data_IF_036372129991
#
_entry.id   IF_036372129991
#
_cell.length_a   1.000
_cell.length_b   1.000
_cell.length_c   1.000
_cell.angle_alpha   90.00
_cell.angle_beta   90.00
_cell.angle_gamma   90.00
#
_symmetry.space_group_name_H-M   'P 1'
#
loop_
_entity.id
_entity.type
_entity.pdbx_description
1 polymer ?
#
# COMPACT_ATOMS: atom_id res chain seq x y z
N UNK A 1 -7.20 -18.74 5.51
CA UNK A 1 -7.62 -18.60 6.86
C UNK A 1 -6.85 -17.01 7.09
N UNK A 2 -7.38 -16.08 7.42
CA UNK A 2 -6.19 -14.97 8.31
C UNK A 2 -5.66 -14.89 9.22
N UNK A 3 -4.74 -14.55 9.35
CA UNK A 3 -3.43 -14.44 10.47
C UNK A 3 -4.08 -13.53 11.38
N UNK A 4 -3.41 -14.20 13.26
CA UNK A 4 -4.57 -14.08 13.94
C UNK A 4 -3.25 -13.64 14.95
N UNK A 5 -3.58 -12.83 16.21
CA UNK A 5 -2.62 -12.43 17.03
C UNK A 5 -1.62 -13.55 17.37
N UNK A 6 -2.03 -14.85 17.48
CA UNK A 6 -1.61 -16.04 17.81
C UNK A 6 -0.75 -16.54 16.55
N UNK A 7 -1.13 -16.41 15.34
CA UNK A 7 -1.10 -17.16 13.90
C UNK A 7 -0.57 -16.11 12.93
N UNK A 8 0.90 -16.01 12.54
CA UNK A 8 1.27 -15.39 11.86
C UNK A 8 2.53 -15.26 11.39
N UNK A 9 2.65 -14.84 9.80
CA UNK A 9 4.13 -15.07 9.47
C UNK A 9 5.27 -14.75 10.36
N UNK A 10 5.96 -15.40 10.34
CA UNK A 10 7.28 -15.20 11.14
C UNK A 10 8.51 -14.01 11.18
N UNK A 11 7.90 -13.12 9.46
CA UNK A 11 8.91 -12.08 9.93
C UNK A 11 8.71 -11.34 10.65
N UNK A 12 7.10 -11.13 11.35
CA UNK A 12 6.65 -10.29 12.67
C UNK A 12 6.98 -10.66 14.01
N UNK A 13 7.39 -11.63 14.11
CA UNK A 13 7.72 -12.52 15.36
C UNK A 13 8.19 -11.32 16.40
N UNK A 14 9.61 -10.61 15.87
CA UNK A 14 10.20 -9.66 16.64
C UNK A 14 9.81 -7.93 16.71
N UNK A 15 8.08 -7.98 16.21
CA UNK A 15 7.97 -6.70 15.51
C UNK A 15 7.41 -6.31 17.25
N UNK A 16 7.13 -5.16 17.65
CA UNK A 16 6.46 -4.37 18.73
C UNK A 16 4.89 -5.45 18.71
N UNK A 17 3.98 -5.22 19.79
CA UNK A 17 2.84 -5.90 19.69
C UNK A 17 2.01 -5.38 18.82
N UNK A 18 1.93 -3.60 18.40
CA UNK A 18 1.17 -2.90 18.22
C UNK A 18 1.73 -2.79 16.75
N UNK A 19 2.50 -2.82 16.20
CA UNK A 19 3.22 -2.92 14.89
C UNK A 19 3.12 -4.09 14.37
N UNK A 20 2.57 -5.30 14.91
CA UNK A 20 2.42 -6.57 14.54
C UNK A 20 1.06 -6.84 14.25
N UNK A 21 0.06 -6.33 14.84
CA UNK A 21 -1.32 -6.19 14.71
C UNK A 21 -1.82 -5.27 13.71
N UNK A 22 -0.74 -3.89 13.51
CA UNK A 22 -1.24 -3.44 12.51
C UNK A 22 -0.70 -4.03 10.93
N UNK A 23 0.26 -5.06 10.72
CA UNK A 23 0.50 -5.55 9.89
C UNK A 23 -0.47 -6.52 9.58
N UNK A 24 -0.91 -7.14 10.35
CA UNK A 24 -1.79 -8.40 10.54
C UNK A 24 -3.07 -7.84 9.93
N UNK A 25 -3.63 -6.72 10.85
CA UNK A 25 -4.76 -6.32 9.93
C UNK A 25 -4.45 -5.56 8.88
N UNK A 26 -3.45 -5.37 8.56
CA UNK A 26 -3.75 -4.85 6.79
C UNK A 26 -3.47 -5.65 5.58
N UNK A 27 -2.51 -6.66 6.40
CA UNK A 27 -2.45 -7.98 5.31
C UNK A 27 -3.53 -8.97 4.97
N UNK A 28 -4.51 -9.35 6.44
CA UNK A 28 -5.33 -9.88 5.90
C UNK A 28 -6.51 -8.80 4.81
N UNK A 29 -7.23 -7.69 5.32
CA UNK A 29 -7.62 -6.74 3.88
C UNK A 29 -7.47 -6.89 3.09
N UNK A 30 -5.88 -7.28 2.70
CA UNK A 30 -5.02 -7.27 1.61
C UNK A 30 -5.61 -9.01 1.10
N UNK A 31 -5.57 -10.19 1.74
CA UNK A 31 -5.85 -10.99 1.38
C UNK A 31 -6.93 -11.23 0.94
N UNK A 32 -7.46 -10.58 1.59
CA UNK A 32 -9.21 -10.19 1.27
C UNK A 32 -9.68 -9.89 -0.34
N UNK A 33 -9.01 -9.18 -0.53
CA UNK A 33 -9.12 -8.24 -1.64
C UNK A 33 -8.42 -9.19 -2.91
N UNK A 34 -7.93 -10.41 -2.87
CA UNK A 34 -6.81 -10.97 -3.44
C UNK A 34 -5.90 -10.90 -4.21
N UNK A 35 -4.82 -10.20 -3.07
CA UNK A 35 -3.67 -10.31 -2.93
C UNK A 35 -2.84 -11.59 -2.36
N UNK A 36 -1.47 -11.89 -3.21
CA UNK A 36 -0.71 -13.02 -2.53
C UNK A 36 0.19 -12.42 -1.24
N UNK A 37 0.02 -13.55 -0.29
CA UNK A 37 0.81 -13.17 0.86
C UNK A 37 1.92 -12.64 0.26
N UNK A 38 2.76 -13.48 -0.51
CA UNK A 38 3.99 -12.32 -0.83
C UNK A 38 3.84 -11.26 -1.14
N UNK A 39 3.43 -10.82 -1.37
CA UNK A 39 2.95 -9.33 -1.97
C UNK A 39 2.45 -8.56 -0.25
N UNK A 40 1.43 -8.85 0.16
CA UNK A 40 0.90 -8.71 1.34
C UNK A 40 1.66 -8.34 2.81
N UNK A 41 2.66 -9.47 3.15
CA UNK A 41 3.39 -9.04 3.99
C UNK A 41 4.39 -8.34 3.80
N UNK A 42 5.06 -7.65 3.28
CA UNK A 42 6.30 -6.90 2.96
C UNK A 42 5.59 -5.07 2.95
N UNK A 43 4.44 -5.30 1.78
CA UNK A 43 3.81 -4.28 2.10
C UNK A 43 3.17 -3.79 3.11
N UNK A 44 2.07 -4.90 3.97
CA UNK A 44 1.68 -4.45 5.22
C UNK A 44 2.63 -4.12 6.41
N UNK A 45 3.93 -4.62 5.86
CA UNK A 45 5.15 -4.57 7.42
C UNK A 45 5.26 -3.08 6.97
N UNK A 46 5.55 -2.30 6.06
CA UNK A 46 6.03 -1.28 5.16
C UNK A 46 4.94 0.06 6.03
N UNK A 47 3.51 -0.57 5.98
CA UNK A 47 2.41 0.19 6.39
C UNK A 47 2.05 0.15 7.50
N UNK A 48 2.16 -0.28 8.13
CA UNK A 48 2.40 -0.97 9.76
C UNK A 48 3.42 0.24 10.34
N UNK A 49 4.52 -0.31 10.15
CA UNK A 49 5.39 1.25 10.66
C UNK A 49 5.38 2.42 10.27
N UNK A 50 4.59 2.97 9.00
CA UNK A 50 4.68 4.36 9.10
C UNK A 50 3.41 4.91 9.62
N UNK A 51 2.67 3.78 9.96
CA UNK A 51 1.24 3.57 11.10
C UNK A 51 1.76 3.98 12.37
N UNK A 52 2.47 3.38 13.02
CA UNK A 52 2.84 3.48 14.55
C UNK A 52 3.90 4.48 14.84
N UNK A 53 4.40 5.12 13.60
CA UNK A 53 5.47 6.18 13.91
C UNK A 53 4.26 7.19 14.18
N UNK A 54 3.07 7.41 13.45
CA UNK A 54 2.21 8.41 13.71
C UNK A 54 1.07 8.30 14.66
N UNK A 55 0.97 6.67 15.03
CA UNK A 55 -0.07 6.70 15.51
C UNK A 55 -0.23 7.01 17.10
N UNK A 56 -1.65 7.77 17.50
CA UNK A 56 -2.06 8.46 18.82
C UNK A 56 -2.16 7.30 19.74
N UNK A 57 -2.38 6.97 21.07
CA UNK A 57 -2.66 6.30 21.94
C UNK A 57 -4.07 6.11 21.64
N UNK A 58 -5.53 6.73 21.53
CA UNK A 58 -6.63 6.18 20.84
C UNK A 58 -6.57 5.49 19.37
N UNK A 59 -5.35 5.66 18.30
CA UNK A 59 -5.85 4.98 17.11
C UNK A 59 -5.03 3.28 17.86
N UNK A 60 -4.21 3.33 18.76
CA UNK A 60 -3.80 2.28 19.13
C UNK A 60 -4.59 1.23 20.41
N UNK A 61 -5.36 2.00 20.64
CA UNK A 61 -6.60 1.59 21.23
C UNK A 61 -7.65 1.14 20.65
N UNK A 62 -8.06 1.26 19.64
CA UNK A 62 -8.81 1.16 18.56
C UNK A 62 -8.55 -0.08 17.85
N UNK A 63 -7.11 0.24 17.27
CA UNK A 63 -6.65 -1.42 16.83
C UNK A 63 -6.67 -2.60 17.75
N UNK A 64 -6.66 -2.52 18.80
CA UNK A 64 -6.65 -3.68 19.98
C UNK A 64 -7.96 -3.89 19.98
N UNK A 65 -9.39 -3.22 19.94
CA UNK A 65 -10.48 -3.35 20.27
C UNK A 65 -10.66 -3.76 18.84
N UNK A 66 -10.45 -3.81 17.86
CA UNK A 66 -10.86 -4.24 16.58
C UNK A 66 -10.84 -6.02 16.26
N UNK A 67 -11.63 -6.31 15.85
CA UNK A 67 -11.61 -7.80 14.82
C UNK A 67 -10.72 -7.33 13.56
N UNK A 68 -9.40 -7.74 13.79
CA UNK A 68 -8.75 -7.95 12.74
C UNK A 68 -8.34 -8.92 11.91
N UNK A 69 -9.40 -10.01 12.36
CA UNK A 69 -9.44 -10.97 11.19
C UNK A 69 -10.69 -11.14 10.28
N UNK A 70 -11.45 -9.99 10.75
CA UNK A 70 -12.88 -9.84 9.77
C UNK A 70 -12.33 -8.56 9.14
N UNK A 71 -11.94 -9.23 7.47
CA UNK A 71 -12.33 -8.52 6.48
C UNK A 71 -13.21 -8.95 5.24
N UNK A 72 -14.01 -8.25 5.03
CA UNK A 72 -14.52 -8.61 3.87
C UNK A 72 -13.81 -8.00 2.80
N UNK A 73 -13.89 -8.86 1.10
CA UNK A 73 -13.25 -8.70 0.04
C UNK A 73 -14.61 -6.92 -0.74
N UNK A 74 -13.60 -6.10 -0.91
CA UNK A 74 -14.34 -5.34 -1.60
C UNK A 74 -13.82 -5.34 -3.22
N UNK A 75 -15.39 -5.52 -3.67
CA UNK A 75 -15.13 -5.91 -5.35
C UNK A 75 -14.39 -4.77 -5.95
N UNK A 76 -14.86 -3.44 -5.53
CA UNK A 76 -14.64 -2.39 -6.27
C UNK A 76 -12.65 -1.93 -6.26
N UNK A 77 -12.03 -2.94 -5.35
CA UNK A 77 -10.72 -2.64 -5.41
C UNK A 77 -9.96 -3.32 -5.75
N UNK A 78 -9.19 -2.85 -6.78
CA UNK A 78 -9.10 -3.30 -8.15
C UNK A 78 -6.88 -3.69 -7.62
N UNK A 79 -6.97 -2.74 -6.45
CA UNK A 79 -5.34 -3.29 -5.87
C UNK A 79 -4.22 -4.27 -6.38
N UNK A 80 -4.94 -5.42 -5.98
CA UNK A 80 -4.91 -6.79 -6.54
C UNK A 80 -4.60 -6.78 -7.99
N UNK A 81 -5.12 -6.43 -8.76
CA UNK A 81 -4.68 -6.18 -10.21
C UNK A 81 -3.78 -4.86 -10.69
N UNK A 82 -3.58 -4.17 -9.94
CA UNK A 82 -2.38 -3.45 -10.43
C UNK A 82 -0.89 -3.85 -9.42
N UNK A 83 -0.73 -4.90 -8.70
CA UNK A 83 0.47 -4.90 -8.05
C UNK A 83 1.48 -5.51 -8.95
N UNK A 84 1.37 -6.02 -9.88
CA UNK A 84 2.28 -6.81 -10.80
C UNK A 84 2.19 -5.87 -12.01
N UNK A 85 1.67 -4.34 -12.21
CA UNK A 85 1.87 -3.33 -13.01
C UNK A 85 3.06 -2.30 -12.59
N UNK A 86 3.34 -1.82 -13.65
CA UNK A 86 4.43 -0.60 -13.78
C UNK A 86 3.97 0.55 -13.40
N UNK A 87 4.45 1.86 -12.81
CA UNK A 87 3.90 2.71 -12.22
C UNK A 87 4.71 4.28 -13.44
N UNK A 88 3.51 4.88 -13.72
CA UNK A 88 3.83 5.89 -14.70
C UNK A 88 4.07 7.09 -14.05
N UNK A 89 4.55 7.71 -14.30
CA UNK A 89 4.58 9.57 -14.15
C UNK A 89 4.27 10.38 -15.75
N UNK A 90 3.07 11.34 -15.18
CA UNK A 90 2.43 11.57 -16.63
C UNK A 90 2.34 13.26 -15.84
N UNK A 91 2.45 14.05 -16.91
CA UNK A 91 2.19 15.92 -16.91
C UNK A 91 0.79 15.43 -17.37
N UNK A 92 -0.38 16.29 -16.54
CA UNK A 92 -1.54 16.59 -16.98
C UNK A 92 -1.60 17.85 -17.09
N UNK A 93 -1.91 18.65 -18.43
CA UNK A 93 -1.87 19.92 -18.37
C UNK A 93 -2.66 21.00 -18.33
N UNK A 94 -4.19 19.83 -17.92
CA UNK A 94 -5.35 20.64 -17.80
C UNK A 94 -5.32 21.03 -16.09
N UNK A 95 -4.68 20.65 -15.61
CA UNK A 95 -4.49 21.12 -13.92
C UNK A 95 -3.31 21.23 -13.58
N UNK A 96 -2.28 21.02 -14.41
CA UNK A 96 -0.63 21.74 -14.64
C UNK A 96 0.02 20.84 -13.11
N UNK A 97 -0.07 19.57 -13.15
CA UNK A 97 0.56 18.38 -12.27
C UNK A 97 1.31 17.37 -12.68
N UNK A 98 1.93 16.70 -12.01
CA UNK A 98 2.59 15.31 -12.24
C UNK A 98 1.51 14.30 -11.32
N UNK A 99 1.01 13.28 -12.47
CA UNK A 99 0.35 11.96 -11.78
C UNK A 99 1.47 11.30 -11.57
N UNK A 100 1.18 10.38 -10.74
CA UNK A 100 1.42 8.84 -10.31
C UNK A 100 0.61 7.80 -10.37
N UNK A 101 0.76 7.26 -11.80
CA UNK A 101 -0.25 6.27 -12.00
C UNK A 101 0.09 4.75 -12.52
N UNK A 102 -0.50 4.00 -11.69
CA UNK A 102 -0.18 2.61 -12.23
C UNK A 102 -0.76 2.08 -13.62
N UNK A 103 -0.24 1.23 -14.51
CA UNK A 103 -0.69 1.00 -15.99
C UNK A 103 -1.91 0.21 -15.91
N UNK A 104 -2.97 1.06 -16.58
CA UNK A 104 -4.33 0.08 -16.41
C UNK A 104 -5.25 0.43 -15.29
N UNK A 105 -4.50 1.54 -14.70
CA UNK A 105 -5.45 2.11 -13.31
C UNK A 105 -6.33 3.16 -14.02
N UNK A 106 -7.55 3.36 -13.37
CA UNK A 106 -8.67 4.67 -13.45
C UNK A 106 -7.92 6.11 -13.90
N UNK A 107 -7.55 6.00 -12.45
CA UNK A 107 -7.00 7.37 -11.58
C UNK A 107 -5.90 7.19 -11.31
N UNK A 108 -5.07 8.34 -10.55
CA UNK A 108 -3.82 8.39 -10.34
C UNK A 108 -3.73 7.84 -9.02
N UNK A 109 -2.67 7.46 -8.55
CA UNK A 109 -2.29 7.27 -7.20
C UNK A 109 -2.19 8.20 -6.04
N UNK A 110 -1.40 9.61 -6.39
CA UNK A 110 -0.87 10.48 -6.25
C UNK A 110 -0.76 11.91 -7.26
N UNK A 111 -0.81 12.89 -7.05
CA UNK A 111 -0.52 14.03 -7.59
C UNK A 111 0.45 14.89 -7.02
N UNK A 112 0.90 15.60 -7.94
CA UNK A 112 2.20 16.47 -7.17
C UNK A 112 2.42 17.53 -8.17
N UNK A 113 2.80 18.77 -7.87
CA UNK A 113 3.37 20.28 -8.49
C UNK A 113 4.47 19.78 -9.49
N UNK A 114 5.34 18.85 -9.05
CA UNK A 114 7.06 19.03 -9.37
C UNK A 114 6.78 17.60 -9.79
N UNK A 115 7.83 17.23 -11.30
CA UNK A 115 8.44 15.91 -11.29
C UNK A 115 8.92 15.24 -10.41
N UNK A 116 9.73 15.87 -9.84
CA UNK A 116 10.77 14.79 -9.22
C UNK A 116 9.61 14.56 -7.64
N UNK A 117 8.91 14.69 -7.24
CA UNK A 117 8.07 14.62 -6.33
C UNK A 117 7.79 13.29 -6.88
N UNK A 118 6.74 13.36 -7.59
CA UNK A 118 6.30 12.32 -8.65
C UNK A 118 7.15 11.10 -8.48
N UNK A 119 7.93 11.45 -9.18
CA UNK A 119 9.36 10.17 -9.63
C UNK A 119 9.72 9.29 -8.25
N UNK A 120 9.95 10.50 -7.33
CA UNK A 120 10.18 9.82 -5.86
C UNK A 120 8.67 8.79 -5.19
N UNK A 121 7.81 9.42 -5.69
CA UNK A 121 6.82 8.30 -5.12
C UNK A 121 6.64 7.42 -6.08
N UNK A 122 6.65 7.34 -7.31
CA UNK A 122 6.75 6.43 -8.51
C UNK A 122 7.42 4.63 -8.27
N UNK A 123 8.84 5.60 -7.18
CA UNK A 123 10.18 5.05 -7.66
C UNK A 123 9.74 4.08 -6.23
N UNK A 124 9.11 4.81 -4.97
CA UNK A 124 9.05 3.96 -3.36
C UNK A 124 7.64 2.76 -3.96
N UNK A 125 6.99 3.27 -4.31
CA UNK A 125 5.74 2.42 -4.84
C UNK A 125 6.18 0.96 -5.75
N UNK A 126 6.65 1.21 -6.83
CA UNK A 126 7.46 0.38 -7.45
C UNK A 126 8.20 -0.55 -7.24
N UNK A 127 9.41 -0.12 -5.82
CA UNK A 127 10.20 -0.93 -5.18
C UNK A 127 9.53 -1.51 -4.19
N UNK A 128 8.50 -1.21 -4.05
CA UNK A 128 8.05 -2.28 -2.58
C UNK A 128 6.66 -3.27 -3.27
N UNK A 129 6.29 -3.25 -5.09
CA UNK A 129 5.92 -4.22 -6.14
C UNK A 129 7.28 -5.07 -6.41
N UNK A 130 8.13 -4.83 -6.86
CA UNK A 130 9.19 -5.33 -7.56
C UNK A 130 8.79 -4.76 -8.93
N UNK A 131 8.35 -3.45 -8.91
CA UNK A 131 7.77 -3.16 -10.86
C UNK A 131 8.73 -2.07 -11.30
N UNK A 132 8.44 -1.47 -12.81
CA UNK A 132 8.63 -0.30 -12.85
C UNK A 132 8.73 1.02 -13.43
N UNK A 133 9.47 2.20 -12.94
CA UNK A 133 9.01 3.66 -13.42
C UNK A 133 8.71 3.57 -14.34
N UNK A 134 7.90 4.45 -15.35
CA UNK A 134 7.60 4.90 -17.13
C UNK A 134 7.79 5.89 -16.54
N UNK A 135 8.73 7.01 -16.82
CA UNK A 135 9.01 8.52 -16.63
C UNK A 135 8.24 8.94 -17.84
N UNK A 136 7.49 9.49 -18.12
CA UNK A 136 6.63 10.36 -19.61
C UNK A 136 7.36 12.02 -19.75
N UNK A 137 7.69 11.98 -21.12
CA UNK A 137 7.97 13.61 -21.26
C UNK A 137 6.87 14.75 -20.90
N UNK A 138 6.51 16.13 -20.73
CA UNK A 138 5.50 16.97 -20.86
C UNK A 138 4.38 16.58 -21.93
N UNK A 139 5.63 16.48 -23.14
CA UNK A 139 4.76 16.81 -24.11
C UNK A 139 4.31 15.02 -25.03
N UNK A 140 4.29 14.05 -24.31
CA UNK A 140 3.89 12.98 -24.42
C UNK A 140 2.33 12.39 -23.97
#
# INVERSE_FOLDING_TARGET
MPWTENDYPNSWKNFDQTTRLKAIDIANAMLADGYKESDAIPIATAKAKEWAEDATSSDKQQLKEKDITDHQADANNKGADYIEKDVHVRYVEEDDHWEVKTEGAKQASDTFSTKKEAENRAKEIAANRDTQVISHKKNE
#
